data_IF_486553855206
#
_entry.id   IF_486553855206
#
_cell.length_a   1.000
_cell.length_b   1.000
_cell.length_c   1.000
_cell.angle_alpha   90.00
_cell.angle_beta   90.00
_cell.angle_gamma   90.00
#
_symmetry.space_group_name_H-M   'P 1'
#
loop_
_entity.id
_entity.type
_entity.pdbx_description
1 polymer ?
#
# COMPACT_ATOMS: atom_id res chain seq x y z
N UNK A 1 0.87 3.89 2.81
CA UNK A 1 0.22 3.19 2.16
C UNK A 1 0.67 2.02 1.76
N UNK A 2 2.21 1.50 1.88
CA UNK A 2 2.72 0.44 2.09
C UNK A 2 2.07 -1.11 2.46
N UNK A 3 1.99 0.04 4.34
CA UNK A 3 1.42 -1.21 5.35
C UNK A 3 -0.10 -1.43 4.88
N UNK A 4 -0.34 -0.53 4.57
CA UNK A 4 -2.37 -0.89 4.52
C UNK A 4 -2.59 -1.73 3.13
N UNK A 5 -1.96 -1.78 2.01
CA UNK A 5 -1.94 -2.29 0.84
C UNK A 5 -1.48 -3.49 1.67
N UNK A 6 -0.55 -3.72 1.57
CA UNK A 6 0.20 -5.21 2.32
C UNK A 6 -0.85 -5.81 3.41
N UNK A 7 -1.36 -5.15 4.26
CA UNK A 7 -2.37 -5.91 5.03
C UNK A 7 -3.88 -6.16 4.33
N UNK A 8 -4.49 -5.38 3.32
CA UNK A 8 -5.22 -5.85 2.44
C UNK A 8 -5.54 -6.96 1.64
N UNK A 9 -4.11 -7.11 0.84
CA UNK A 9 -3.56 -8.70 0.66
C UNK A 9 -3.18 -9.39 1.53
N UNK A 10 -3.15 -9.33 2.56
CA UNK A 10 -3.05 -10.34 4.16
C UNK A 10 -3.57 -10.94 3.98
N UNK A 11 -5.18 -9.55 4.61
CA UNK A 11 -6.38 -9.96 4.38
C UNK A 11 -7.11 -11.08 3.47
N UNK A 12 -6.92 -10.90 2.59
CA UNK A 12 -7.33 -11.36 1.44
C UNK A 12 -7.01 -13.26 1.38
N UNK A 13 -6.28 -12.99 1.74
CA UNK A 13 -5.17 -14.51 2.22
C UNK A 13 -5.88 -15.31 3.71
N UNK A 14 -6.14 -14.35 4.31
CA UNK A 14 -6.56 -14.71 5.99
C UNK A 14 -7.82 -14.16 6.23
N UNK A 15 -8.90 -14.23 5.83
CA UNK A 15 -10.00 -13.13 6.04
C UNK A 15 -10.69 -13.71 7.34
N UNK A 16 -10.38 -14.46 8.34
CA UNK A 16 -10.79 -14.70 9.40
C UNK A 16 -9.93 -13.86 10.10
N UNK A 17 -9.06 -12.71 10.01
CA UNK A 17 -8.24 -12.18 10.50
C UNK A 17 -8.63 -10.76 11.44
N UNK A 18 -9.20 -11.20 12.18
CA UNK A 18 -10.12 -9.65 12.96
C UNK A 18 -9.30 -8.56 13.13
N UNK A 19 -8.13 -8.58 13.77
CA UNK A 19 -7.05 -7.70 14.03
C UNK A 19 -6.45 -7.10 12.51
N UNK A 20 -6.51 -7.63 11.53
CA UNK A 20 -6.08 -6.75 10.02
C UNK A 20 -7.36 -6.09 9.05
N UNK A 21 -8.61 -6.96 9.83
CA UNK A 21 -9.90 -6.55 9.28
C UNK A 21 -9.70 -5.25 10.26
N UNK A 22 -9.64 -4.77 11.37
CA UNK A 22 -9.76 -3.68 12.18
C UNK A 22 -8.64 -2.71 11.47
N UNK A 23 -7.79 -2.94 11.14
CA UNK A 23 -6.45 -1.65 10.63
C UNK A 23 -7.53 -1.45 8.79
N UNK A 24 -8.41 -1.93 8.41
CA UNK A 24 -8.65 -1.44 7.05
C UNK A 24 -9.65 -1.76 6.60
N UNK A 25 -10.76 -2.02 7.61
CA UNK A 25 -12.07 -1.45 6.96
C UNK A 25 -12.58 -0.34 6.72
N UNK A 26 -12.18 0.44 7.34
CA UNK A 26 -12.30 1.82 7.14
C UNK A 26 -11.45 2.64 6.03
N UNK A 27 -10.93 2.30 5.44
CA UNK A 27 -10.18 2.67 4.09
C UNK A 27 -10.61 1.94 3.48
N UNK A 28 -11.50 1.32 3.43
CA UNK A 28 -11.75 0.24 1.75
C UNK A 28 -13.58 1.20 2.23
N UNK A 29 -14.34 0.69 1.10
CA UNK A 29 -15.71 1.42 1.36
C UNK A 29 -16.29 0.69 1.74
N UNK A 30 -16.46 0.08 2.76
CA UNK A 30 -17.02 -0.55 3.63
C UNK A 30 -18.46 -0.08 4.41
N UNK A 31 -18.20 1.18 4.47
CA UNK A 31 -19.05 2.27 5.34
C UNK A 31 -20.18 1.87 6.91
N UNK A 32 -18.54 0.63 7.32
CA UNK A 32 -18.86 0.42 8.11
C UNK A 32 -18.37 1.26 9.51
N UNK A 33 -19.46 1.47 10.62
CA UNK A 33 -19.02 2.60 12.09
C UNK A 33 -18.05 1.32 12.31
N UNK A 34 -17.56 1.86 13.73
CA UNK A 34 -16.75 0.90 14.72
C UNK A 34 -17.30 -0.13 15.09
N UNK A 35 -17.99 0.51 15.88
CA UNK A 35 -19.01 -0.76 16.77
C UNK A 35 -19.30 -1.86 15.87
N UNK A 36 -20.13 -1.54 14.85
CA UNK A 36 -20.33 -2.58 13.53
C UNK A 36 -19.20 -3.52 12.96
N UNK A 37 -17.93 -3.12 13.16
CA UNK A 37 -16.72 -3.81 12.32
C UNK A 37 -16.78 -4.32 13.75
N UNK A 38 -16.49 -4.11 15.22
CA UNK A 38 -15.95 -4.89 16.38
C UNK A 38 -17.16 -6.00 16.05
N UNK A 39 -18.47 -5.50 15.73
CA UNK A 39 -19.47 -6.57 16.20
C UNK A 39 -19.13 -7.88 15.04
N UNK A 40 -19.10 -7.51 13.42
CA UNK A 40 -19.08 -8.50 13.07
C UNK A 40 -17.40 -9.53 13.30
N UNK A 41 -16.15 -8.86 13.81
CA UNK A 41 -14.94 -9.56 14.49
C UNK A 41 -15.77 -10.55 15.82
N UNK A 42 -16.33 -10.34 16.38
CA UNK A 42 -17.02 -11.18 17.66
C UNK A 42 -17.72 -12.68 17.16
N UNK A 43 -18.69 -11.64 15.98
CA UNK A 43 -19.38 -12.91 15.00
C UNK A 43 -18.81 -13.95 14.53
N UNK A 44 -18.05 -13.02 13.69
CA UNK A 44 -16.46 -13.85 12.96
C UNK A 44 -15.94 -15.12 14.11
N UNK A 45 -14.94 -14.89 15.19
CA UNK A 45 -14.54 -15.46 16.01
C UNK A 45 -15.25 -16.65 16.93
N UNK A 46 -16.94 -16.50 17.25
CA UNK A 46 -17.87 -16.81 17.33
C UNK A 46 -17.89 -18.52 16.50
N UNK A 47 -18.57 -17.73 15.24
CA UNK A 47 -18.96 -18.81 14.55
C UNK A 47 -17.94 -19.57 13.73
N UNK A 48 -16.90 -18.89 13.38
CA UNK A 48 -16.06 -19.65 13.07
C UNK A 48 -15.72 -19.70 11.26
N UNK A 49 -16.26 -18.12 11.17
CA UNK A 49 -17.16 -17.70 9.45
C UNK A 49 -15.43 -16.57 9.06
N UNK A 50 -15.59 -16.12 8.18
CA UNK A 50 -15.10 -14.90 7.32
C UNK A 50 -15.57 -13.78 7.69
N UNK A 51 -14.71 -12.73 8.45
CA UNK A 51 -15.13 -11.62 9.01
C UNK A 51 -16.43 -10.91 7.91
N UNK A 52 -16.06 -10.31 6.91
CA UNK A 52 -16.67 -10.09 6.27
C UNK A 52 -18.51 -10.62 5.89
N UNK A 53 -18.37 -12.06 5.71
CA UNK A 53 -19.77 -12.95 5.63
C UNK A 53 -20.39 -13.01 7.08
N UNK A 54 -19.76 -12.49 8.16
CA UNK A 54 -20.40 -12.39 9.66
C UNK A 54 -21.33 -11.07 9.61
N UNK A 55 -21.56 -10.63 8.49
CA UNK A 55 -22.10 -8.80 7.81
C UNK A 55 -23.70 -10.01 8.15
N UNK A 56 -24.09 -10.85 7.26
CA UNK A 56 -25.06 -11.21 7.00
C UNK A 56 -25.86 -11.84 8.36
N UNK A 57 -25.20 -11.83 10.05
CA UNK A 57 -25.68 -12.51 10.96
C UNK A 57 -25.64 -11.02 11.26
N UNK A 58 -25.05 -10.28 11.46
CA UNK A 58 -24.98 -8.94 12.21
C UNK A 58 -26.53 -8.09 12.00
N UNK A 59 -26.90 -8.09 13.19
CA UNK A 59 -28.00 -7.06 13.54
C UNK A 59 -27.94 -5.38 13.73
N UNK A 60 -29.02 -4.83 12.66
CA UNK A 60 -28.96 -3.23 13.15
C UNK A 60 -27.67 -2.58 11.67
N UNK A 61 -27.17 -3.58 10.31
CA UNK A 61 -26.85 -3.53 9.03
C UNK A 61 -27.80 -3.41 8.44
N UNK A 62 -27.54 -2.28 7.70
CA UNK A 62 -28.73 -1.50 6.80
C UNK A 62 -27.78 -2.02 5.00
N UNK A 63 -29.33 -2.33 4.52
CA UNK A 63 -28.56 -2.79 3.01
C UNK A 63 -27.54 -2.20 1.94
N UNK A 64 -27.33 -1.26 2.15
CA UNK A 64 -26.38 -0.19 1.53
C UNK A 64 -24.97 -1.15 2.11
N UNK A 65 -24.87 -0.75 3.78
CA UNK A 65 -23.52 -1.49 4.36
C UNK A 65 -23.09 -3.22 3.90
N UNK A 66 -24.56 -4.09 4.19
CA UNK A 66 -24.25 -5.01 3.80
C UNK A 66 -24.22 -5.39 2.31
N UNK A 67 -24.65 -4.73 1.09
CA UNK A 67 -24.22 -4.83 -0.04
C UNK A 67 -22.24 -4.55 -0.42
N UNK A 68 -22.06 -3.68 0.47
CA UNK A 68 -20.61 -2.85 0.22
C UNK A 68 -19.66 -4.16 1.10
N UNK A 69 -20.24 -4.89 2.14
CA UNK A 69 -19.48 -6.32 2.58
C UNK A 69 -19.44 -6.84 1.85
N UNK A 70 -20.77 -7.72 1.03
CA UNK A 70 -20.46 -8.60 0.43
C UNK A 70 -19.99 -8.35 -1.27
N UNK A 71 -19.76 -6.97 -1.50
CA UNK A 71 -19.15 -6.39 -2.49
C UNK A 71 -17.13 -6.77 -1.87
N UNK A 72 -16.96 -6.23 -1.08
CA UNK A 72 -15.28 -6.04 -0.62
C UNK A 72 -15.46 -8.01 -0.20
N UNK A 73 -15.78 -9.01 0.20
CA UNK A 73 -16.02 -10.37 -0.20
C UNK A 73 -15.50 -10.73 -1.24
N UNK A 74 -16.35 -10.55 -2.01
CA UNK A 74 -16.06 -10.63 -3.58
C UNK A 74 -14.63 -9.95 -4.26
N UNK A 75 -14.59 -9.07 -3.61
CA UNK A 75 -13.25 -8.43 -4.63
C UNK A 75 -11.43 -9.31 -3.59
N UNK A 76 -11.87 -9.59 -2.23
CA UNK A 76 -11.00 -10.42 -1.78
C UNK A 76 -10.44 -11.67 -2.37
N UNK A 77 -12.07 -12.37 -2.58
CA UNK A 77 -11.73 -13.60 -3.51
C UNK A 77 -11.42 -13.68 -4.52
N UNK A 78 -11.45 -12.42 -5.43
CA UNK A 78 -11.21 -12.17 -6.95
C UNK A 78 -9.47 -12.39 -6.84
N UNK A 79 -9.06 -11.63 -5.74
CA UNK A 79 -7.64 -11.12 -5.25
C UNK A 79 -6.88 -12.71 -5.75
N UNK A 80 -7.34 -13.76 -5.05
CA UNK A 80 -6.53 -14.57 -5.07
C UNK A 80 -6.34 -15.53 -6.53
N UNK A 81 -6.78 -15.25 -7.02
CA UNK A 81 -6.59 -15.68 -8.50
C UNK A 81 -6.50 -14.61 -9.67
N UNK A 82 -5.28 -13.57 -9.44
CA UNK A 82 -5.19 -12.25 -10.00
C UNK A 82 -3.93 -12.13 -9.57
N UNK A 83 -3.18 -11.75 -10.91
CA UNK A 83 -2.02 -10.98 -10.72
C UNK A 83 -1.40 -10.31 -10.46
N UNK A 84 -0.80 -9.49 -9.53
CA UNK A 84 -0.53 -8.11 -8.28
C UNK A 84 -1.13 -6.84 -8.54
N UNK A 85 -0.35 -7.08 -10.00
CA UNK A 85 -1.07 -5.63 -10.71
C UNK A 85 -2.13 -5.49 -11.01
N UNK A 86 -3.16 -6.49 -10.80
CA UNK A 86 -4.78 -6.73 -10.99
C UNK A 86 -5.27 -6.38 -9.86
N UNK A 87 -4.70 -6.83 -8.24
CA UNK A 87 -4.90 -6.87 -7.25
C UNK A 87 -4.76 -5.34 -6.28
N UNK A 88 -3.79 -4.75 -6.96
CA UNK A 88 -3.38 -3.60 -6.68
C UNK A 88 -4.48 -1.95 -7.50
N UNK A 89 -4.80 -2.67 -8.80
CA UNK A 89 -5.51 -2.16 -9.34
C UNK A 89 -6.98 -1.84 -8.46
N UNK A 90 -7.28 -3.31 -8.06
CA UNK A 90 -8.87 -3.41 -7.23
C UNK A 90 -8.86 -2.65 -5.84
N UNK A 91 -7.74 -2.93 -5.30
CA UNK A 91 -7.54 -1.82 -3.79
C UNK A 91 -7.80 -0.62 -4.32
N UNK A 92 -6.73 -0.42 -4.76
CA UNK A 92 -6.91 1.29 -5.71
C UNK A 92 -8.65 1.88 -6.05
N UNK A 93 -8.96 1.02 -6.68
CA UNK A 93 -10.69 1.88 -7.52
C UNK A 93 -11.39 1.12 -6.86
N UNK A 94 -11.85 -0.12 -7.07
CA UNK A 94 -13.22 -1.42 -6.48
C UNK A 94 -13.29 -0.86 -4.71
N UNK A 95 -12.24 -1.23 -4.18
CA UNK A 95 -12.32 -1.25 -3.23
C UNK A 95 -12.17 0.34 -2.19
N UNK A 96 -11.98 1.57 -3.01
CA UNK A 96 -12.11 2.75 -2.69
C UNK A 96 -10.98 3.23 -1.88
N UNK A 97 -9.67 2.65 -1.95
CA UNK A 97 -8.39 2.83 -1.35
C UNK A 97 -7.63 4.21 -1.56
N UNK A 98 -7.90 4.39 -3.04
CA UNK A 98 -7.35 5.74 -3.87
C UNK A 98 -8.61 6.86 -3.24
N UNK A 99 -9.51 6.79 -2.98
CA UNK A 99 -10.31 7.39 -2.96
C UNK A 99 -10.29 8.03 -1.42
N UNK A 100 -9.51 7.09 -0.10
CA UNK A 100 -9.05 7.16 0.81
C UNK A 100 -7.48 8.15 0.95
N UNK A 101 -7.16 7.51 0.23
CA UNK A 101 -5.84 9.01 -0.11
C UNK A 101 -5.79 9.89 -0.76
N UNK A 102 -7.19 10.49 -1.44
CA UNK A 102 -7.07 11.55 -1.61
C UNK A 102 -7.85 12.29 -0.72
N UNK A 103 -8.93 12.30 0.01
CA UNK A 103 -9.78 12.61 1.19
C UNK A 103 -8.82 12.70 2.40
N UNK A 104 -7.63 12.33 2.54
CA UNK A 104 -6.57 12.73 3.78
C UNK A 104 -5.19 13.13 3.46
N UNK A 105 -5.57 13.68 1.98
CA UNK A 105 -4.22 14.55 1.52
C UNK A 105 -2.85 13.23 1.49
N UNK A 106 -3.00 11.98 1.26
CA UNK A 106 -1.66 11.37 1.89
C UNK A 106 -1.42 11.30 -0.01
N UNK A 107 0.33 10.91 -0.06
CA UNK A 107 0.40 10.82 -1.18
C UNK A 107 0.60 9.71 -1.74
N UNK A 108 0.16 9.10 -3.23
CA UNK A 108 0.13 7.88 -3.98
C UNK A 108 1.12 7.47 -4.35
N UNK A 109 2.35 8.25 -4.24
CA UNK A 109 3.97 7.93 -5.20
C UNK A 109 3.94 6.52 -4.70
N UNK A 110 4.01 6.35 -3.44
CA UNK A 110 4.28 4.90 -2.71
C UNK A 110 3.50 4.06 -3.91
N UNK A 111 2.19 4.15 -3.30
CA UNK A 111 1.15 3.06 -4.39
C UNK A 111 1.72 3.21 -6.03
N UNK A 112 2.10 4.11 -6.59
CA UNK A 112 2.63 3.68 -8.00
C UNK A 112 3.88 2.96 -7.93
N UNK A 113 4.75 3.51 -7.02
CA UNK A 113 5.75 2.26 -6.99
C UNK A 113 5.42 0.94 -6.61
N UNK A 114 4.41 0.69 -5.78
CA UNK A 114 3.95 -0.71 -5.57
C UNK A 114 3.41 -1.17 -6.79
N UNK A 115 2.76 -0.87 -7.70
CA UNK A 115 2.21 -1.35 -8.83
C UNK A 115 3.64 -1.44 -9.61
N UNK A 116 4.44 -0.59 -10.13
CA UNK A 116 5.66 -1.11 -10.60
C UNK A 116 6.44 -2.36 -10.33
N UNK A 117 6.61 -1.98 -9.16
CA UNK A 117 6.88 -3.53 -8.50
C UNK A 117 6.39 -5.21 -9.14
N UNK A 118 4.87 -5.20 -8.77
CA UNK A 118 4.10 -5.63 -8.47
C UNK A 118 3.90 -6.34 -10.51
N UNK A 119 4.32 -5.83 -10.96
CA UNK A 119 4.69 -6.53 -12.87
C UNK A 119 5.00 -7.85 -13.01
N UNK A 120 6.59 -8.13 -12.10
CA UNK A 120 7.47 -9.07 -12.11
C UNK A 120 6.48 -10.42 -11.38
N UNK A 121 5.78 -10.03 -10.54
CA UNK A 121 5.58 -11.41 -9.45
C UNK A 121 3.80 -11.57 -10.07
N UNK A 122 3.91 -13.21 -10.06
CA UNK A 122 2.82 -13.35 -10.23
C UNK A 122 1.44 -14.24 -9.54
N UNK A 123 1.68 -13.91 -7.96
CA UNK A 123 1.18 -14.28 -6.90
C UNK A 123 0.77 -12.82 -5.74
N UNK A 124 -0.10 -12.82 -5.24
CA UNK A 124 0.21 -11.97 -3.87
C UNK A 124 0.80 -12.30 -3.34
N UNK A 125 1.01 -14.05 -2.70
CA UNK A 125 2.41 -14.42 -1.73
C UNK A 125 4.02 -13.87 -2.09
N UNK A 126 4.06 -14.52 -3.52
CA UNK A 126 5.07 -13.96 -4.13
C UNK A 126 5.63 -12.74 -3.88
N UNK A 127 4.72 -11.80 -4.12
CA UNK A 127 4.52 -10.20 -4.42
C UNK A 127 5.18 -9.60 -2.44
N UNK A 128 4.33 -10.56 -2.00
CA UNK A 128 4.16 -9.93 -0.22
C UNK A 128 5.49 -10.39 0.06
N UNK A 129 6.52 -11.50 -0.61
CA UNK A 129 7.41 -12.21 -0.12
C UNK A 129 8.74 -11.07 -0.91
N UNK A 130 8.62 -10.58 -1.56
CA UNK A 130 9.00 -9.90 -2.20
C UNK A 130 9.45 -8.42 -1.25
N UNK A 131 8.21 -7.98 -0.94
CA UNK A 131 8.25 -6.33 -0.06
C UNK A 131 8.45 -6.80 0.45
N UNK A 132 9.05 -8.19 1.59
CA UNK A 132 9.44 -8.45 2.94
C UNK A 132 10.76 -8.49 2.76
N UNK A 133 11.71 -8.72 1.23
CA UNK A 133 12.57 -9.07 1.16
C UNK A 133 13.40 -7.52 0.62
N UNK A 134 12.74 -6.54 0.40
CA UNK A 134 13.23 -5.17 0.13
C UNK A 134 13.20 -4.69 1.55
N UNK A 135 12.21 -4.64 2.24
CA UNK A 135 12.52 -4.31 3.77
C UNK A 135 13.38 -4.63 4.17
N UNK A 136 13.88 -5.72 4.60
CA UNK A 136 15.25 -6.52 5.24
C UNK A 136 16.51 -6.19 5.03
N UNK A 137 16.54 -5.90 3.54
CA UNK A 137 17.80 -5.07 2.91
C UNK A 137 17.91 -3.75 3.09
N UNK A 138 16.65 -2.86 2.97
CA UNK A 138 16.48 -1.55 3.66
C UNK A 138 17.15 -1.43 5.44
N UNK A 139 16.57 -2.27 6.02
CA UNK A 139 16.92 -2.32 7.67
C UNK A 139 18.69 -2.79 7.97
N UNK A 140 19.03 -3.89 6.83
CA UNK A 140 20.39 -3.94 7.13
C UNK A 140 21.89 -3.32 6.58
N UNK A 141 21.10 -2.32 6.14
CA UNK A 141 21.74 -1.37 5.74
C UNK A 141 23.61 -1.38 5.66
N UNK A 142 23.96 -2.91 5.27
CA UNK A 142 25.29 -3.54 4.65
C UNK A 142 25.76 -2.46 3.84
N UNK A 143 26.66 -1.67 3.37
CA UNK A 143 27.42 -1.17 2.43
C UNK A 143 27.61 -2.28 1.55
N UNK A 144 27.63 -2.35 0.51
CA UNK A 144 28.12 -3.60 -0.65
C UNK A 144 29.27 -3.06 -0.68
N UNK A 145 30.85 -3.28 -0.08
CA UNK A 145 31.58 -2.29 -0.77
C UNK A 145 32.58 -2.81 -1.93
N UNK A 146 32.09 -4.24 -2.25
CA UNK A 146 32.44 -4.93 -3.71
C UNK A 146 31.78 -4.30 -4.64
N UNK A 147 30.87 -3.43 -5.03
CA UNK A 147 29.83 -2.64 -5.75
C UNK A 147 30.66 -1.67 -6.43
N UNK A 148 31.02 -1.61 -7.79
CA UNK A 148 31.40 -0.91 -8.64
C UNK A 148 30.57 0.76 -8.37
N UNK A 149 29.17 0.25 -8.32
CA UNK A 149 28.47 1.37 -8.54
C UNK A 149 27.25 1.84 -7.24
N UNK A 150 27.29 3.22 -6.76
CA UNK A 150 26.94 3.79 -5.86
C UNK A 150 25.30 4.56 -5.77
N UNK A 151 24.90 4.26 -5.76
CA UNK A 151 23.70 4.94 -5.06
C UNK A 151 23.53 6.00 -4.12
N UNK A 152 23.64 7.13 -4.25
CA UNK A 152 23.52 8.45 -2.85
C UNK A 152 22.85 9.33 -3.06
N UNK A 153 22.43 9.98 -1.84
CA UNK A 153 22.14 11.29 -2.05
C UNK A 153 23.23 12.34 -1.98
N UNK A 154 22.79 14.03 -2.56
CA UNK A 154 23.86 14.83 -2.87
C UNK A 154 24.69 15.40 -1.18
N UNK A 155 23.89 14.98 -0.43
CA UNK A 155 23.84 15.20 1.20
C UNK A 155 24.78 14.05 1.65
N UNK A 156 24.65 12.84 1.35
CA UNK A 156 25.59 11.56 1.88
C UNK A 156 26.68 11.57 1.31
N UNK A 157 26.65 11.91 -0.13
CA UNK A 157 27.94 12.22 -1.09
C UNK A 157 29.29 12.87 -0.49
N UNK A 158 28.80 14.26 0.30
CA UNK A 158 29.53 15.43 0.70
C UNK A 158 30.64 14.58 1.39
N UNK A 159 31.92 15.22 0.74
CA UNK A 159 33.23 14.80 0.94
C UNK A 159 33.59 13.75 0.52
N UNK A 160 32.83 12.83 -0.17
CA UNK A 160 33.23 11.59 -0.74
C UNK A 160 34.00 12.20 -2.26
N UNK A 161 34.96 11.44 -2.75
CA UNK A 161 35.09 11.52 -4.26
C UNK A 161 35.50 10.26 -5.08
N UNK A 162 34.47 10.53 -6.48
CA UNK A 162 34.08 9.52 -6.96
C UNK A 162 35.25 9.51 -8.04
N UNK A 163 35.17 8.78 -9.36
CA UNK A 163 35.72 8.79 -10.91
C UNK A 163 34.85 9.19 -11.78
N UNK A 164 33.94 8.79 -11.56
CA UNK A 164 32.66 9.18 -12.35
C UNK A 164 31.16 9.38 -11.31
N UNK A 165 30.62 10.69 -12.30
CA UNK A 165 29.48 10.86 -11.04
C UNK A 165 28.39 10.99 -12.25
N UNK A 166 27.14 10.14 -11.85
CA UNK A 166 26.14 11.01 -12.81
C UNK A 166 24.86 11.16 -11.90
N UNK A 167 24.56 12.59 -12.22
CA UNK A 167 23.92 13.57 -11.63
C UNK A 167 22.45 13.25 -11.79
N UNK A 168 21.60 12.20 -11.62
CA UNK A 168 20.29 12.27 -12.04
C UNK A 168 18.94 13.63 -11.99
N UNK A 169 17.99 13.88 -12.35
CA UNK A 169 17.21 14.76 -12.27
C UNK A 169 17.59 16.37 -12.29
N UNK A 170 18.67 16.30 -12.86
CA UNK A 170 18.48 18.21 -13.41
C UNK A 170 18.02 18.80 -14.08
N UNK A 171 16.93 18.93 -13.51
CA UNK A 171 15.84 19.89 -14.03
C UNK A 171 15.14 20.85 -12.99
N UNK A 172 15.04 22.30 -13.84
CA UNK A 172 14.07 23.24 -13.48
C UNK A 172 13.23 22.37 -11.90
N UNK A 173 13.20 22.78 -10.90
CA UNK A 173 12.24 22.51 -9.63
C UNK A 173 12.43 21.41 -9.28
N UNK A 174 13.66 20.51 -9.39
CA UNK A 174 14.39 19.58 -8.40
C UNK A 174 15.29 19.61 -8.50
N UNK A 175 16.34 20.11 -9.17
CA UNK A 175 17.85 20.77 -8.70
C UNK A 175 18.00 21.55 -10.17
N UNK A 176 18.50 22.35 -9.61
CA UNK A 176 17.96 23.25 -8.10
C UNK A 176 16.24 23.47 -7.96
N UNK A 177 16.29 23.23 -6.68
CA UNK A 177 14.90 23.49 -6.18
C UNK A 177 13.74 24.98 -7.02
N UNK A 178 14.86 25.69 -6.47
CA UNK A 178 14.19 26.88 -7.44
C UNK A 178 15.27 27.97 -8.12
N UNK A 179 15.37 28.41 -9.38
CA UNK A 179 15.68 29.02 -9.74
C UNK A 179 15.74 30.43 -9.49
N UNK A 180 16.30 31.12 -8.69
CA UNK A 180 16.62 32.33 -7.77
C UNK A 180 17.06 33.24 -9.51
N UNK A 181 16.55 33.75 -9.92
CA UNK A 181 17.16 34.23 -10.98
C UNK A 181 17.07 35.88 -10.33
N UNK A 182 18.61 36.61 -9.99
CA UNK A 182 19.12 37.57 -9.54
C UNK A 182 18.52 38.32 -10.51
N UNK A 183 17.71 39.41 -10.88
CA UNK A 183 17.63 40.50 -11.29
C UNK A 183 19.48 41.60 -11.25
N UNK A 184 19.84 41.29 -12.01
CA UNK A 184 21.28 42.16 -12.03
C UNK A 184 20.66 43.76 -12.30
N UNK A 185 20.80 44.20 -10.97
CA UNK A 185 20.52 45.68 -11.53
C UNK A 185 21.19 46.54 -12.14
N UNK A 186 20.81 47.04 -13.17
CA UNK A 186 21.47 48.12 -14.21
C UNK A 186 22.20 49.00 -13.28
#
# INVERSE_FOLDING_TARGET
>A
VVTDVTNIMRFALNPYDTELFLRIYFKCQTYLKKNQAQQLCRISEERHIPVLEAAECAEGLNGMVLGKCRAFATHLRNMLKEAPSRVLFRIETPLGYGEYLERNNMDDNKLFILKMLSYEEVSIGSFLGRLEYLQSMLREKRPDYDSNFILSTIHSSKGLEYEEVYLMDVCDGVFPDKVVYSKKAT
#
